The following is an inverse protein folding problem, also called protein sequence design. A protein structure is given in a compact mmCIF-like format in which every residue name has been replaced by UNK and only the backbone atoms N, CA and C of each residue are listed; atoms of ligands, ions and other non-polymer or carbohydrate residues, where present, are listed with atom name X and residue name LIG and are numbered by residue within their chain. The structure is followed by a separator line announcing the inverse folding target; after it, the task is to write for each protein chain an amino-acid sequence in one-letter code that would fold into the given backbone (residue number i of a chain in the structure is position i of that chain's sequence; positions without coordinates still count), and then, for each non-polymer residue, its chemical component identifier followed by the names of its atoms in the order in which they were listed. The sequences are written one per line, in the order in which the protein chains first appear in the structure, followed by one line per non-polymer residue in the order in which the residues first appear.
data_IF_334455525837
#
_entry.id   IF_334455525837
#
_cell.length_a   1.000
_cell.length_b   1.000
_cell.length_c   1.000
_cell.angle_alpha   90.00
_cell.angle_beta   90.00
_cell.angle_gamma   90.00
#
_symmetry.space_group_name_H-M   'P 1'
#
loop_
_entity.id
_entity.type
_entity.pdbx_description
1 polymer ?
#
# COMPACT_ATOMS: atom_id res chain seq x y z
N UNK A 1 -21.61 -13.42 -8.09
CA UNK A 1 -21.23 -14.09 -8.73
C UNK A 1 -19.30 -14.11 -8.24
N UNK A 2 -18.77 -13.02 -7.68
CA UNK A 2 -17.13 -12.07 -7.65
C UNK A 2 -16.90 -12.89 -6.58
N UNK A 3 -17.76 -13.05 -5.41
CA UNK A 3 -17.41 -13.45 -4.40
C UNK A 3 -17.27 -14.66 -3.92
N UNK A 4 -17.45 -15.85 -4.44
CA UNK A 4 -18.09 -17.31 -4.31
C UNK A 4 -16.42 -17.95 -4.27
N UNK A 5 -15.29 -17.63 -5.29
CA UNK A 5 -14.09 -18.54 -5.84
C UNK A 5 -12.80 -17.93 -5.05
N UNK A 6 -12.60 -16.70 -4.36
CA UNK A 6 -11.35 -16.32 -3.82
C UNK A 6 -11.27 -17.01 -2.74
N UNK A 7 -10.62 -18.06 -2.35
CA UNK A 7 -10.03 -18.72 -1.36
C UNK A 7 -8.93 -18.50 -1.66
N UNK A 8 -8.26 -17.66 -0.68
CA UNK A 8 -6.69 -17.52 -0.42
C UNK A 8 -6.98 -18.54 0.79
N UNK A 9 -5.70 -19.40 0.66
CA UNK A 9 -5.72 -20.86 1.38
C UNK A 9 -4.78 -20.25 2.74
N UNK A 10 -4.69 -19.44 2.78
CA UNK A 10 -4.05 -18.66 3.88
C UNK A 10 -4.64 -18.51 4.97
N UNK A 11 -4.72 -19.00 6.68
CA UNK A 11 -4.84 -18.20 7.87
C UNK A 11 -4.46 -17.07 7.94
N UNK A 12 -5.62 -16.25 8.10
CA UNK A 12 -5.46 -14.51 7.89
C UNK A 12 -5.35 -13.83 9.49
N UNK A 13 -5.69 -15.49 10.17
CA UNK A 13 -5.82 -14.94 11.65
C UNK A 13 -7.04 -14.55 12.76
N UNK A 14 -7.28 -14.45 13.51
CA UNK A 14 -7.98 -13.97 14.40
C UNK A 14 -8.69 -13.09 14.12
N UNK A 15 -10.27 -12.70 13.98
CA UNK A 15 -10.98 -11.08 12.87
C UNK A 15 -10.62 -10.01 13.89
N UNK A 16 -11.10 -10.44 15.46
CA UNK A 16 -11.11 -9.05 16.35
C UNK A 16 -10.24 -9.01 17.42
N UNK A 17 -9.20 -10.35 17.82
CA UNK A 17 -8.90 -9.83 18.97
C UNK A 17 -7.30 -9.24 17.81
N UNK A 18 -7.39 -8.56 16.55
CA UNK A 18 -5.98 -8.12 16.02
C UNK A 18 -6.64 -6.94 16.00
N UNK A 19 -8.03 -6.29 16.17
CA UNK A 19 -7.56 -5.00 15.54
C UNK A 19 -7.59 -4.24 16.78
N UNK A 20 -7.34 -4.19 18.05
CA UNK A 20 -6.90 -3.32 19.21
C UNK A 20 -5.31 -3.60 19.46
N UNK A 21 -4.53 -4.29 18.77
CA UNK A 21 -3.31 -4.37 19.52
C UNK A 21 -2.74 -3.62 18.13
N UNK A 22 -1.99 -2.64 18.38
CA UNK A 22 -0.97 -2.05 17.24
C UNK A 22 0.15 -2.87 16.58
N UNK A 23 0.19 -4.00 17.79
CA UNK A 23 1.71 -4.91 17.25
C UNK A 23 1.23 -5.30 16.68
N UNK A 24 0.04 -5.75 16.05
CA UNK A 24 -0.39 -6.37 15.05
C UNK A 24 -0.05 -6.28 13.21
N UNK A 25 -0.29 -4.80 13.27
CA UNK A 25 -0.18 -3.93 12.11
C UNK A 25 1.14 -3.60 11.77
N UNK A 26 2.35 -3.26 13.11
CA UNK A 26 3.80 -3.08 13.01
C UNK A 26 4.30 -4.15 12.14
N UNK A 27 5.51 -2.87 11.40
CA UNK A 27 6.65 -3.39 10.38
C UNK A 27 7.57 -2.30 11.32
N UNK A 28 8.62 -2.85 11.06
CA UNK A 28 9.97 -2.05 11.74
C UNK A 28 10.64 -1.21 10.94
N UNK A 29 9.87 -0.67 9.94
CA UNK A 29 10.25 0.18 8.98
C UNK A 29 9.94 1.93 9.35
N UNK A 30 10.84 2.65 9.94
CA UNK A 30 11.08 3.78 10.53
C UNK A 30 12.40 4.14 9.93
N UNK A 31 13.22 5.85 10.06
CA UNK A 31 13.99 5.98 9.77
C UNK A 31 13.86 7.26 10.93
N UNK A 32 15.01 7.67 11.17
CA UNK A 32 15.79 8.89 11.92
C UNK A 32 15.67 10.02 10.98
N UNK A 33 14.90 11.08 11.36
CA UNK A 33 15.13 12.54 10.43
C UNK A 33 16.09 13.05 10.75
N UNK A 34 16.74 14.54 9.98
CA UNK A 34 17.95 14.81 10.03
C UNK A 34 17.88 15.99 11.70
N UNK A 35 16.52 16.36 11.63
CA UNK A 35 16.23 16.60 13.50
C UNK A 35 16.31 15.42 14.52
N UNK A 36 16.26 14.61 14.40
CA UNK A 36 15.75 13.63 15.31
C UNK A 36 14.91 12.84 15.29
N UNK A 37 14.09 13.22 14.86
CA UNK A 37 12.51 12.27 15.32
C UNK A 37 12.02 11.45 14.16
N UNK A 38 11.83 10.45 14.35
CA UNK A 38 11.46 9.24 13.85
C UNK A 38 10.19 9.30 13.04
N UNK A 39 10.31 8.49 12.04
CA UNK A 39 9.11 8.57 11.27
C UNK A 39 8.77 6.74 10.44
N UNK A 40 7.78 6.17 10.93
CA UNK A 40 7.46 4.81 10.67
C UNK A 40 6.80 5.31 9.16
N UNK A 41 6.93 4.29 8.18
CA UNK A 41 6.61 4.29 6.52
C UNK A 41 5.53 3.41 5.71
N UNK A 42 5.25 2.41 6.26
CA UNK A 42 4.27 0.81 6.23
C UNK A 42 3.90 0.34 7.81
N UNK A 43 2.70 -0.48 7.44
CA UNK A 43 2.21 -1.22 8.02
C UNK A 43 1.76 -2.23 7.44
N UNK A 44 1.55 -3.21 8.21
CA UNK A 44 0.57 -4.63 7.96
C UNK A 44 -0.76 -3.61 8.00
N UNK A 45 -1.66 -4.40 6.71
CA UNK A 45 -2.77 -3.88 7.08
C UNK A 45 -3.84 -5.77 7.53
N UNK A 46 -2.83 -6.52 6.58
CA UNK A 46 -3.38 -8.13 6.89
C UNK A 46 -2.02 -8.49 6.90
N UNK A 47 -1.35 -9.37 8.13
CA UNK A 47 -0.51 -9.66 8.48
C UNK A 47 0.21 -10.42 7.48
N UNK A 48 1.55 -10.56 6.94
CA UNK A 48 2.09 -11.27 5.70
C UNK A 48 1.17 -11.65 4.86
N UNK A 49 0.30 -10.49 4.25
CA UNK A 49 -0.75 -10.95 2.92
C UNK A 49 -0.58 -8.81 2.57
N UNK A 50 -1.10 -8.17 3.17
CA UNK A 50 -1.01 -6.80 2.39
C UNK A 50 -0.80 -5.61 3.64
N UNK A 51 0.32 -5.16 2.85
CA UNK A 51 1.30 -3.77 3.54
C UNK A 51 0.32 -2.71 2.95
N UNK A 52 0.48 -1.57 3.43
CA UNK A 52 0.13 -0.44 3.30
C UNK A 52 1.11 1.09 3.60
N UNK A 53 1.52 1.72 2.73
CA UNK A 53 3.14 2.63 3.20
C UNK A 53 3.19 3.53 2.31
N UNK A 54 3.94 4.10 2.72
CA UNK A 54 4.49 5.82 1.85
C UNK A 54 5.34 5.24 1.02
N UNK A 55 5.95 6.24 -0.13
CA UNK A 55 7.23 6.04 -1.62
C UNK A 55 7.92 5.29 -0.62
N UNK A 56 8.17 4.03 -1.36
CA UNK A 56 8.98 3.03 -0.70
C UNK A 56 10.33 3.75 -1.08
N UNK A 57 10.82 5.27 -1.28
CA UNK A 57 12.16 5.13 -2.07
C UNK A 57 12.27 6.56 -1.55
N UNK A 58 13.70 7.02 -1.88
CA UNK A 58 13.63 8.72 -2.19
C UNK A 58 12.06 9.25 -2.58
N UNK A 59 12.49 10.33 -1.59
CA UNK A 59 10.82 10.85 -2.36
C UNK A 59 11.24 12.73 -2.13
N UNK A 60 10.80 13.46 -2.55
CA UNK A 60 10.59 15.11 -2.51
C UNK A 60 10.67 15.49 -1.75
N UNK A 61 9.92 14.62 -0.09
CA UNK A 61 10.14 15.85 1.40
C UNK A 61 11.44 15.10 1.64
N UNK A 62 12.27 14.13 0.97
CA UNK A 62 13.70 13.19 1.86
C UNK A 62 12.76 13.14 3.10
N UNK A 63 11.89 12.27 3.15
CA UNK A 63 11.88 11.54 4.47
C UNK A 63 12.79 10.24 4.56
N UNK A 64 13.76 9.78 3.60
CA UNK A 64 14.55 8.22 3.46
C UNK A 64 16.15 9.89 3.21
N UNK A 65 16.73 9.09 4.53
CA UNK A 65 17.68 10.26 5.18
C UNK A 65 18.76 10.41 3.73
N UNK A 66 18.79 9.01 2.88
CA UNK A 66 19.76 8.61 1.98
C UNK A 66 19.17 7.48 1.09
N UNK A 67 19.71 7.68 0.23
CA UNK A 67 19.90 6.39 -0.79
C UNK A 67 19.73 4.99 -0.29
N UNK A 68 20.64 5.15 0.23
CA UNK A 68 21.32 3.90 0.78
C UNK A 68 19.91 3.39 1.90
N UNK A 69 19.19 4.57 2.75
CA UNK A 69 18.55 3.92 3.86
C UNK A 69 17.34 3.32 2.89
N UNK A 70 17.04 4.03 1.51
CA UNK A 70 16.07 3.95 0.58
C UNK A 70 15.84 2.37 0.50
N UNK A 71 16.90 2.28 -0.04
CA UNK A 71 17.68 0.90 -0.43
C UNK A 71 17.54 -0.57 0.91
N UNK A 72 18.12 0.10 2.05
CA UNK A 72 17.96 -1.03 3.22
C UNK A 72 16.61 -1.11 3.56
N UNK A 73 15.39 -0.06 3.16
CA UNK A 73 14.05 -0.22 3.55
C UNK A 73 13.21 -1.70 2.49
N UNK A 74 13.76 -0.74 0.97
CA UNK A 74 13.35 -1.93 0.12
C UNK A 74 13.75 -3.57 0.39
N UNK A 75 14.94 -3.05 0.61
CA UNK A 75 15.40 -5.06 0.99
C UNK A 75 14.86 -5.57 1.86
N UNK A 76 14.38 -4.73 3.18
CA UNK A 76 13.53 -5.09 4.36
C UNK A 76 12.00 -5.78 4.14
N UNK A 77 11.41 -5.26 2.94
CA UNK A 77 10.15 -5.05 2.15
C UNK A 77 10.30 -6.70 1.35
N UNK A 78 12.01 -6.85 0.70
CA UNK A 78 11.52 -8.15 -0.29
C UNK A 78 11.60 -9.38 1.10
N UNK A 79 12.70 -8.90 2.09
CA UNK A 79 12.93 -10.41 3.11
C UNK A 79 11.83 -10.46 3.85
N UNK A 80 10.37 -9.67 3.95
CA UNK A 80 9.30 -9.46 4.45
C UNK A 80 8.59 -10.31 3.48
N UNK A 81 8.71 -10.76 2.09
CA UNK A 81 7.93 -11.67 1.13
C UNK A 81 7.29 -10.91 -0.04
N UNK A 82 7.21 -9.53 0.00
CA UNK A 82 6.63 -8.54 -0.91
C UNK A 82 6.93 -9.27 -2.02
N UNK A 83 5.92 -9.62 -3.25
CA UNK A 83 5.96 -9.80 -4.23
C UNK A 83 5.40 -9.32 -4.78
N UNK A 84 4.40 -7.82 -5.00
CA UNK A 84 4.05 -7.19 -5.89
C UNK A 84 3.85 -5.61 -5.08
N UNK A 85 4.38 -4.39 -5.85
CA UNK A 85 4.46 -3.63 -5.70
C UNK A 85 3.15 -2.61 -6.20
N UNK A 86 2.38 -2.05 -5.83
CA UNK A 86 0.97 -1.29 -6.18
C UNK A 86 1.17 0.21 -5.88
N UNK A 87 1.40 0.93 -7.07
CA UNK A 87 1.53 2.18 -7.14
C UNK A 87 0.35 2.86 -7.09
N UNK A 88 0.27 3.99 -6.25
CA UNK A 88 -1.30 4.52 -6.73
C UNK A 88 -1.40 6.06 -6.84
N UNK A 89 0.03 6.78 -7.58
CA UNK A 89 0.49 8.02 -7.74
C UNK A 89 0.04 8.47 -9.15
N UNK A 90 -0.58 9.09 -9.54
CA UNK A 90 -0.28 9.42 -10.97
C UNK A 90 0.68 10.16 -11.46
N UNK A 91 0.78 11.34 -10.22
CA UNK A 91 2.34 12.16 -10.34
C UNK A 91 3.59 11.96 -10.61
N UNK A 92 3.88 10.44 -11.09
CA UNK A 92 4.87 9.51 -11.17
C UNK A 92 4.34 8.09 -12.35
N UNK A 93 5.34 8.45 -13.48
CA UNK A 93 5.23 6.94 -14.15
C UNK A 93 5.09 5.88 -13.86
N UNK A 94 5.06 4.57 -14.48
CA UNK A 94 4.80 3.12 -13.94
C UNK A 94 5.92 2.73 -13.16
N UNK A 95 5.89 2.54 -12.57
CA UNK A 95 7.10 2.25 -11.23
C UNK A 95 8.19 0.57 -11.45
N UNK A 96 7.19 -0.01 -13.00
CA UNK A 96 7.71 -0.90 -13.31
C UNK A 96 9.47 -1.08 -13.74
N UNK A 97 10.57 -1.55 -13.53
CA UNK A 97 11.71 -1.73 -14.10
C UNK A 97 12.21 -1.33 -15.65
N UNK A 98 11.36 -1.98 -16.47
CA UNK A 98 11.33 -1.27 -17.58
C UNK A 98 11.08 -0.03 -18.36
N UNK A 99 10.30 1.01 -17.61
CA UNK A 99 9.90 1.97 -17.85
C UNK A 99 10.63 3.25 -17.87
N UNK A 100 11.80 2.81 -17.69
CA UNK A 100 13.39 3.77 -17.29
C UNK A 100 13.25 4.51 -18.19
N UNK A 101 12.60 4.82 -19.58
CA UNK A 101 12.68 5.74 -20.47
C UNK A 101 11.58 6.84 -19.98
N UNK A 102 10.21 6.71 -19.10
CA UNK A 102 9.96 7.58 -18.80
C UNK A 102 9.66 7.94 -17.13
N UNK A 103 10.73 6.95 -16.02
CA UNK A 103 11.09 7.44 -15.35
C UNK A 103 13.10 6.81 -15.35
N UNK A 104 13.25 8.36 -15.57
CA UNK A 104 15.10 8.52 -15.67
C UNK A 104 15.66 7.97 -13.75
N UNK A 105 16.97 7.83 -14.04
CA UNK A 105 17.92 7.25 -12.64
C UNK A 105 17.92 9.10 -11.80
N UNK A 106 17.71 9.96 -12.65
CA UNK A 106 17.71 11.18 -11.35
C UNK A 106 16.56 11.63 -10.58
N UNK A 107 15.42 10.52 -11.02
CA UNK A 107 14.05 11.16 -10.54
C UNK A 107 13.22 11.81 -11.23
N UNK A 108 12.03 11.32 -11.08
CA UNK A 108 10.92 13.18 -11.71
C UNK A 108 10.13 13.88 -10.07
N UNK A 109 11.08 14.80 -11.25
CA UNK A 109 10.02 16.54 -10.05
C UNK A 109 8.84 16.73 -10.30
N UNK A 110 8.41 17.14 -9.11
CA UNK A 110 6.78 17.46 -9.37
C UNK A 110 6.70 19.07 -10.11
N UNK A 111 6.69 19.38 -11.01
CA UNK A 111 6.68 20.62 -11.52
C UNK A 111 5.40 21.88 -10.06
N UNK A 112 4.81 21.14 -10.24
CA UNK A 112 3.37 21.77 -9.74
C UNK A 112 3.77 22.19 -8.07
N UNK A 113 4.80 21.74 -7.48
CA UNK A 113 5.40 21.82 -6.48
C UNK A 113 6.37 21.96 -6.25
N UNK A 114 7.03 23.28 -5.21
CA UNK A 114 8.13 23.91 -5.20
C UNK A 114 9.01 22.62 -4.29
N UNK A 115 9.23 21.60 -4.59
CA UNK A 115 9.83 20.36 -4.06
C UNK A 115 11.31 20.61 -4.16
N UNK A 116 11.90 20.33 -2.70
CA UNK A 116 13.51 20.23 -3.25
C UNK A 116 14.23 18.86 -3.53
N UNK A 117 13.44 18.05 -4.02
CA UNK A 117 13.75 16.81 -4.31
C UNK A 117 12.95 16.48 -5.41
N UNK A 118 13.75 14.93 -5.78
CA UNK A 118 12.78 14.09 -7.16
C UNK A 118 12.40 12.99 -5.89
N UNK A 119 11.36 12.43 -7.25
CA UNK A 119 11.10 10.83 -6.85
C UNK A 119 12.15 9.99 -7.59
N UNK A 120 12.66 9.27 -7.10
CA UNK A 120 13.72 8.15 -7.28
C UNK A 120 13.20 7.04 -7.84
N UNK A 121 13.67 6.23 -9.07
CA UNK A 121 12.53 5.29 -9.32
C UNK A 121 13.08 4.13 -8.24
N UNK A 122 11.93 3.40 -7.60
CA UNK A 122 12.40 2.41 -7.07
C UNK A 122 12.38 0.94 -7.81
N UNK A 123 11.41 1.05 -8.90
CA UNK A 123 11.37 -0.07 -9.72
C UNK A 123 13.14 -1.03 -10.02
N UNK A 124 13.70 -0.27 -10.69
CA UNK A 124 15.23 -0.42 -10.84
C UNK A 124 15.74 -1.38 -9.77
N UNK A 125 15.78 -0.52 -8.61
CA UNK A 125 16.23 -1.00 -6.64
C UNK A 125 15.59 -1.88 -6.36
N UNK A 126 14.44 -2.42 -6.65
CA UNK A 126 14.24 -3.38 -6.20
C UNK A 126 14.43 -4.59 -6.81
N UNK A 127 13.94 -4.46 -8.37
CA UNK A 127 14.76 -5.72 -9.25
C UNK A 127 16.25 -5.65 -8.85
N UNK A 128 17.26 -5.23 -8.59
CA UNK A 128 18.73 -5.10 -8.20
C UNK A 128 18.73 -5.92 -6.64
N UNK A 129 18.23 -5.60 -5.60
CA UNK A 129 17.38 -5.94 -4.39
C UNK A 129 17.84 -7.48 -4.72
N UNK A 130 16.35 -7.60 -5.26
CA UNK A 130 15.71 -9.04 -5.46
C UNK A 130 16.87 -10.28 -6.01
N UNK A 131 17.73 -9.41 -7.13
CA UNK A 131 18.36 -10.30 -8.04
C UNK A 131 19.98 -10.55 -6.80
N UNK A 132 19.90 -9.44 -6.01
CA UNK A 132 21.06 -9.76 -4.74
C UNK A 132 21.16 -10.86 -3.94
N UNK A 133 19.41 -11.04 -3.87
CA UNK A 133 18.81 -11.85 -2.74
C UNK A 133 18.11 -12.77 -2.96
N UNK A 134 18.89 -13.32 -4.43
CA UNK A 134 18.45 -14.78 -5.02
C UNK A 134 16.32 -14.83 -5.08
N UNK A 135 16.29 -13.41 -5.07
CA UNK A 135 14.74 -13.83 -5.43
C UNK A 135 14.09 -13.41 -6.99
N UNK A 136 12.93 -14.02 -7.03
CA UNK A 136 12.03 -13.81 -7.84
C UNK A 136 11.92 -12.15 -7.78
N UNK A 137 11.90 -11.79 -9.43
CA UNK A 137 11.68 -9.82 -9.23
C UNK A 137 10.14 -9.73 -8.78
N UNK A 138 9.94 -8.71 -8.30
CA UNK A 138 8.08 -8.42 -7.67
C UNK A 138 7.47 -8.06 -9.01
N UNK A 139 6.34 -8.01 -8.77
CA UNK A 139 5.70 -7.31 -10.01
C UNK A 139 5.25 -5.56 -9.46
N UNK A 140 5.15 -5.31 -10.58
CA UNK A 140 4.59 -3.60 -10.70
C UNK A 140 2.98 -3.30 -10.62
N UNK A 141 2.36 -3.35 -10.43
CA UNK A 141 1.27 -3.09 -10.56
C UNK A 141 0.97 -0.89 -10.41
N UNK A 142 0.39 -0.31 -11.76
CA UNK A 142 0.09 1.26 -11.61
C UNK A 142 -1.29 1.12 -12.05
N UNK A 143 -1.73 2.16 -10.87
CA UNK A 143 -3.20 2.52 -10.54
C UNK A 143 -2.82 3.91 -10.39
N UNK A 144 -2.67 4.95 -11.27
CA UNK A 144 -2.61 6.19 -11.49
C UNK A 144 -3.77 7.41 -10.76
N UNK A 145 -3.68 7.76 -9.35
CA UNK A 145 -4.79 8.19 -8.92
C UNK A 145 -4.24 9.84 -8.75
N UNK A 146 -5.18 10.72 -9.10
CA UNK A 146 -4.64 12.32 -8.69
C UNK A 146 -4.35 12.21 -6.85
N UNK A 147 -3.83 12.97 -6.71
CA UNK A 147 -3.64 13.03 -4.98
C UNK A 147 -5.00 14.16 -4.46
N UNK A 148 -5.35 13.37 -3.43
CA UNK A 148 -6.45 13.31 -2.56
C UNK A 148 -7.87 13.02 -3.02
N UNK A 149 -7.57 12.66 -4.07
CA UNK A 149 -8.50 11.70 -4.81
C UNK A 149 -8.94 10.53 -4.36
N UNK A 150 -9.94 9.47 -5.14
CA UNK A 150 -10.34 8.39 -5.39
C UNK A 150 -10.53 7.78 -7.01
N UNK A 151 -9.58 6.27 -6.92
CA UNK A 151 -9.52 5.62 -7.71
C UNK A 151 -11.30 5.51 -8.49
N UNK A 152 -11.12 5.70 -9.96
CA UNK A 152 -12.54 5.87 -10.82
C UNK A 152 -12.64 3.99 -10.62
N UNK A 153 -14.40 3.92 -10.80
CA UNK A 153 -14.53 1.91 -10.69
C UNK A 153 -13.51 1.52 -10.96
N UNK A 154 -13.77 1.36 -12.76
CA UNK A 154 -13.06 0.44 -13.32
C UNK A 154 -12.17 0.12 -13.10
N UNK A 155 -10.85 1.35 -12.55
CA UNK A 155 -9.50 1.41 -12.55
C UNK A 155 -9.30 0.64 -11.26
N UNK A 156 -10.11 0.96 -10.35
CA UNK A 156 -10.38 -0.27 -8.83
C UNK A 156 -10.55 -1.33 -9.11
N UNK A 157 -11.94 -1.59 -9.71
CA UNK A 157 -11.92 -3.17 -9.78
C UNK A 157 -10.97 -3.79 -10.73
N UNK A 158 -10.28 -3.44 -11.54
CA UNK A 158 -9.42 -4.46 -12.66
C UNK A 158 -7.79 -4.66 -11.70
N UNK A 159 -7.48 -3.04 -10.70
CA UNK A 159 -6.62 -3.46 -9.97
C UNK A 159 -7.01 -4.14 -8.84
N UNK A 160 -8.31 -4.44 -7.98
CA UNK A 160 -8.33 -5.29 -7.19
C UNK A 160 -8.58 -7.08 -7.44
N UNK A 161 -9.02 -7.31 -8.91
CA UNK A 161 -8.63 -8.45 -9.62
C UNK A 161 -7.49 -8.89 -9.80
N UNK A 162 -6.34 -7.57 -10.27
CA UNK A 162 -5.18 -8.11 -10.26
C UNK A 162 -3.90 -8.60 -8.68
N UNK A 163 -4.69 -7.93 -8.03
CA UNK A 163 -4.01 -7.36 -6.76
C UNK A 163 -4.77 -9.50 -5.93
N UNK A 164 -5.91 -9.95 -6.23
CA UNK A 164 -6.14 -10.87 -6.13
C UNK A 164 -5.85 -12.26 -6.39
N UNK A 165 -5.33 -11.81 -7.57
CA UNK A 165 -4.83 -13.01 -8.73
C UNK A 165 -3.22 -13.35 -8.02
N UNK A 166 -2.59 -12.29 -7.29
CA UNK A 166 -1.28 -12.31 -6.69
C UNK A 166 -0.99 -13.04 -5.87
N UNK A 167 -2.25 -12.45 -4.75
CA UNK A 167 -2.66 -13.03 -3.36
C UNK A 167 -2.85 -14.44 -3.79
N UNK A 168 -3.78 -15.19 -4.33
CA UNK A 168 -4.17 -16.65 -4.46
C UNK A 168 -2.88 -17.06 -4.95
N UNK A 169 -1.99 -16.63 -5.71
CA UNK A 169 -0.15 -17.37 -5.85
C UNK A 169 0.32 -17.41 -4.84
N UNK A 170 0.06 -17.02 -3.47
CA UNK A 170 0.67 -17.09 -2.57
C UNK A 170 1.38 -15.33 -2.42
N UNK A 171 1.06 -14.71 -3.25
CA UNK A 171 2.07 -13.47 -3.09
C UNK A 171 1.82 -12.74 -1.86
N UNK A 172 2.50 -11.32 -1.52
CA UNK A 172 2.05 -10.63 -0.81
C UNK A 172 2.47 -8.87 -1.47
N UNK A 173 1.66 -8.18 -0.84
CA UNK A 173 1.40 -6.73 -1.64
C UNK A 173 1.85 -6.05 -0.95
N UNK A 174 2.37 -4.81 -1.18
CA UNK A 174 2.52 -3.65 -1.02
C UNK A 174 2.09 -2.64 -1.88
N UNK A 175 0.89 -2.08 -0.75
CA UNK A 175 -0.15 -0.66 -1.63
C UNK A 175 0.51 0.11 -1.22
N UNK A 176 1.12 1.36 -2.14
CA UNK A 176 1.15 2.29 -1.71
C UNK A 176 0.74 3.93 -2.53
N UNK A 177 1.20 5.01 -1.95
CA UNK A 177 0.61 6.75 -2.25
C UNK A 177 1.73 6.57 -2.39
N UNK A 178 2.24 8.36 -2.27
CA UNK A 178 2.95 9.20 -1.45
C UNK A 178 3.13 8.92 0.13
N UNK A 179 2.10 9.83 0.76
CA UNK A 179 2.11 9.92 2.13
C UNK A 179 1.61 8.25 2.91
N UNK A 180 1.22 7.40 1.99
CA UNK A 180 0.30 5.68 2.39
C UNK A 180 -0.40 5.99 3.65
N UNK A 181 -1.58 7.33 3.42
CA UNK A 181 -2.70 7.47 4.26
C UNK A 181 -3.68 7.78 3.61
N UNK A 182 -3.67 7.84 2.19
CA UNK A 182 -5.22 8.19 1.65
C UNK A 182 -5.20 7.05 0.20
N UNK A 183 -5.05 7.69 -0.97
CA UNK A 183 -5.28 6.90 -2.17
C UNK A 183 -4.92 5.29 -1.90
N UNK A 184 -3.69 5.05 -1.12
CA UNK A 184 -3.41 3.49 -0.60
C UNK A 184 -4.12 3.01 0.27
N UNK A 185 -4.69 3.98 0.85
CA UNK A 185 -5.70 3.19 2.06
C UNK A 185 -6.78 3.17 2.00
N UNK A 186 -7.54 3.45 0.65
CA UNK A 186 -8.53 3.50 -0.42
C UNK A 186 -8.27 1.94 -0.93
N UNK A 187 -7.46 2.09 -1.41
CA UNK A 187 -7.49 0.21 -2.28
C UNK A 187 -7.07 -0.51 -1.13
N UNK A 188 -6.20 -0.35 -0.50
CA UNK A 188 -5.82 -1.46 0.97
C UNK A 188 -7.16 -1.63 1.74
N UNK A 189 -8.08 -0.81 1.96
CA UNK A 189 -9.41 -1.02 2.64
C UNK A 189 -10.50 -1.66 2.03
N UNK A 190 -10.37 -1.51 0.59
CA UNK A 190 -11.33 -2.37 -0.62
C UNK A 190 -10.68 -4.06 -0.50
N UNK A 191 -9.76 -4.19 -0.49
CA UNK A 191 -8.79 -5.54 -0.62
C UNK A 191 -9.14 -6.21 0.80
N UNK A 192 -9.18 -5.74 2.01
CA UNK A 192 -9.22 -5.99 3.00
C UNK A 192 -10.45 -6.35 3.32
N UNK A 193 -11.55 -5.51 2.69
CA UNK A 193 -13.43 -5.98 3.21
C UNK A 193 -13.58 -7.25 1.64
N UNK A 194 -12.56 -7.33 0.93
CA UNK A 194 -12.88 -8.77 0.11
C UNK A 194 -12.31 -9.50 0.72
N UNK A 195 -11.12 -9.61 1.03
CA UNK A 195 -10.06 -10.88 2.17
C UNK A 195 -10.73 -11.21 3.40
N UNK A 196 -11.44 -10.23 3.98
CA UNK A 196 -12.00 -10.38 5.37
C UNK A 196 -13.87 -10.01 5.18
N UNK A 197 -14.30 -11.41 4.72
CA UNK A 197 -15.76 -10.77 4.10
C UNK A 197 -16.67 -10.10 5.81
N UNK A 198 -16.76 -10.79 6.73
CA UNK A 198 -17.04 -11.13 7.91
C UNK A 198 -16.83 -9.03 8.44
N UNK A 199 -16.13 -9.00 7.85
CA UNK A 199 -16.03 -6.86 8.53
C UNK A 199 -16.90 -6.35 7.43
N UNK A 200 -17.72 -5.46 8.08
CA UNK A 200 -18.61 -3.99 8.15
C UNK A 200 -17.56 -3.00 7.77
N UNK A 201 -18.42 -2.08 6.95
CA UNK A 201 -17.77 -0.94 6.52
C UNK A 201 -16.56 -0.22 8.10
N UNK A 202 -17.57 -0.02 8.75
CA UNK A 202 -16.83 0.82 10.23
C UNK A 202 -15.89 -0.08 10.48
N UNK A 203 -15.77 -1.74 10.37
CA UNK A 203 -14.71 -2.21 11.16
C UNK A 203 -13.78 -2.28 10.26
N UNK A 204 -13.93 -2.16 8.31
CA UNK A 204 -12.83 -1.95 7.72
C UNK A 204 -11.74 -0.55 8.31
N UNK A 205 -13.02 1.05 8.37
CA UNK A 205 -12.16 1.80 8.39
C UNK A 205 -11.74 2.07 9.37
N UNK A 206 -12.38 1.49 10.89
CA UNK A 206 -11.15 1.29 12.38
C UNK A 206 -9.86 0.52 11.88
N UNK A 207 -9.80 -0.49 11.21
CA UNK A 207 -8.72 -1.46 10.74
C UNK A 207 -7.73 -0.66 10.08
N UNK A 208 -8.02 0.25 8.67
CA UNK A 208 -7.18 0.97 8.17
C UNK A 208 -6.83 1.83 8.67
N UNK A 209 -7.61 2.87 9.95
CA UNK A 209 -6.77 4.01 10.67
C UNK A 209 -5.92 3.35 12.02
N UNK A 210 -6.12 1.83 12.24
CA UNK A 210 -5.13 1.57 13.70
C UNK A 210 -4.02 1.14 13.00
N UNK A 211 -3.97 0.47 12.07
CA UNK A 211 -3.11 -0.06 10.64
C UNK A 211 -1.91 1.49 10.66
N UNK A 212 -2.81 2.71 10.58
CA UNK A 212 -1.74 3.43 10.33
C UNK A 212 -1.69 4.51 11.46
N UNK A 213 -1.71 4.30 12.14
CA UNK A 213 -1.63 4.73 14.25
C UNK A 213 -0.32 4.15 14.33
N UNK A 214 -0.51 2.56 14.03
CA UNK A 214 0.62 1.97 14.89
C UNK A 214 2.11 2.20 14.20
N UNK A 215 2.44 3.14 12.73
CA UNK A 215 3.57 3.56 12.45
C UNK A 215 4.33 5.16 13.69
N UNK A 216 5.01 4.88 13.75
CA UNK A 216 5.79 5.91 14.36
C UNK A 216 5.80 7.01 13.85
N UNK A 217 5.39 8.24 14.86
CA UNK A 217 4.47 9.48 14.02
C UNK A 217 3.28 9.82 13.45
N UNK A 218 2.70 8.73 12.97
CA UNK A 218 1.41 8.14 12.42
C UNK A 218 0.16 8.80 12.74
N UNK A 219 0.29 9.09 14.17
CA UNK A 219 -0.98 8.97 14.81
C UNK A 219 -2.07 10.28 14.51
N UNK A 220 -1.50 10.87 13.85
CA UNK A 220 -2.10 12.42 13.90
C UNK A 220 -2.87 12.90 12.86
N UNK A 221 -3.05 11.49 11.97
CA UNK A 221 -4.19 11.86 10.63
C UNK A 221 -4.72 10.49 10.36
N UNK A 222 -6.18 11.12 9.73
CA UNK A 222 -7.05 10.92 9.34
C UNK A 222 -6.92 9.64 8.04
N UNK A 223 -6.47 8.04 8.30
CA UNK A 223 -6.35 7.02 7.04
C UNK A 223 -7.81 6.96 6.80
N UNK A 224 -8.40 6.20 5.49
CA UNK A 224 -8.57 7.22 4.71
C UNK A 224 -8.50 8.94 4.31
N UNK A 225 -7.80 9.55 4.32
CA UNK A 225 -7.28 11.21 4.60
C UNK A 225 -8.79 12.34 4.15
N UNK A 226 -9.19 11.83 3.06
CA UNK A 226 -10.36 12.62 2.84
C UNK A 226 -12.06 12.10 3.35
N UNK A 227 -12.81 12.82 3.35
CA UNK A 227 -13.94 12.22 3.49
C UNK A 227 -14.45 11.35 2.42
N UNK A 228 -14.45 11.77 0.86
CA UNK A 228 -14.79 11.06 -0.26
C UNK A 228 -13.86 9.87 -0.27
N UNK A 229 -12.67 9.22 -0.10
CA UNK A 229 -12.01 8.61 0.34
C UNK A 229 -12.58 7.48 0.93
N UNK A 230 -13.65 8.11 2.16
CA UNK A 230 -14.02 7.24 3.46
C UNK A 230 -15.12 6.84 2.90
N UNK A 231 -15.75 7.56 2.37
CA UNK A 231 -17.28 7.20 1.45
C UNK A 231 -16.85 5.94 0.61
N UNK A 232 -15.92 6.27 0.15
CA UNK A 232 -15.40 5.36 -1.25
C UNK A 232 -15.68 3.85 -0.59
N UNK A 233 -14.80 3.76 0.61
CA UNK A 233 -13.95 2.87 1.23
C UNK A 233 -15.82 1.92 1.84
N UNK A 234 -16.74 3.05 2.61
CA UNK A 234 -17.96 2.63 3.04
C UNK A 234 -18.74 1.73 2.17
N UNK A 235 -19.09 2.71 1.05
CA UNK A 235 -19.71 2.25 0.30
C UNK A 235 -20.03 1.07 -0.59
N UNK A 236 -18.42 1.07 -0.96
CA UNK A 236 -17.52 -0.26 -1.67
C UNK A 236 -17.64 -1.68 -0.44
N UNK A 237 -17.71 -1.42 0.77
CA UNK A 237 -17.81 -2.23 2.13
C UNK A 237 -19.47 -2.73 2.02
N UNK A 238 -19.98 -1.54 1.94
CA UNK A 238 -21.47 -1.71 2.24
C UNK A 238 -21.99 -2.57 0.76
N UNK A 239 -21.43 -2.07 -0.32
CA UNK A 239 -22.20 -3.01 -1.63
C UNK A 239 -22.00 -4.64 -1.49
N UNK A 240 -20.44 -5.18 -0.85
CA UNK A 240 -20.15 -6.45 -0.88
C UNK A 240 -20.81 -6.84 0.02
N UNK A 241 -21.09 -6.54 1.22
CA UNK A 241 -22.29 -6.99 2.28
C UNK A 241 -23.65 -7.21 1.72
N UNK A 242 -24.08 -6.06 1.05
CA UNK A 242 -25.66 -6.12 0.53
C UNK A 242 -25.39 -7.86 -0.45
N UNK A 243 -24.51 -7.31 -1.70
CA UNK A 243 -24.50 -8.41 -2.60
C UNK A 243 -24.29 -9.96 -1.89
N UNK A 244 -23.68 -10.36 -0.97
CA UNK A 244 -23.50 -11.22 -0.29
C UNK A 244 -25.11 -11.60 0.77
N UNK A 245 -25.76 -10.90 1.81
CA UNK A 245 -27.31 -11.28 1.02
C UNK A 245 -27.85 -11.46 0.87
N UNK A 246 -28.05 -11.27 -0.35
CA UNK A 246 -28.61 -11.68 -1.37
C UNK A 246 -28.49 -13.14 -2.12
N UNK A 247 -27.31 -13.44 -1.56
CA UNK A 247 -27.01 -14.88 -1.79
C UNK A 247 -27.29 -15.95 -1.03
N UNK A 248 -27.45 -15.49 0.38
CA UNK A 248 -27.90 -16.22 1.26
C UNK A 248 -29.59 -16.73 1.35
#
# INVERSE_FOLDING_TARGET
MLANEIRISRDMGPVRENLEDPAYYAFPSYYTRGDGSQRGFCNWLLRDVLMVGRYPYCDPMGDFPSKLDGRRHLKKMLDAGITAFVCMQAEIPSPAPENLKAWPWEGVSLPEFDMPRRFLPYGPVVKEEAASMGLEIPRFLHCPVPDMRVPKEEQLMRLLRDCLIELQGGGRLYVHCWGGLGRAAVTSACLLALLRPELGPNEVLLCTQAGYDSRIGGANYASPQTMAQRSKVHDFTRALVLLRGKES
#
